data_IF_597607244713
#
_entry.id   IF_597607244713
#
_cell.length_a   1.000
_cell.length_b   1.000
_cell.length_c   1.000
_cell.angle_alpha   90.00
_cell.angle_beta   90.00
_cell.angle_gamma   90.00
#
_symmetry.space_group_name_H-M   'P 1'
#
loop_
_entity.id
_entity.type
_entity.pdbx_description
1 polymer ?
#
# COMPACT_ATOMS: atom_id res chain seq x y z
N UNK A 1 12.63 22.42 5.30
CA UNK A 1 12.85 22.05 3.56
C UNK A 1 11.87 22.33 2.79
N UNK A 2 10.27 22.08 3.63
CA UNK A 2 9.42 21.90 3.10
C UNK A 2 8.28 23.67 3.38
N UNK A 3 8.82 24.46 4.09
CA UNK A 3 8.32 26.05 3.86
C UNK A 3 8.83 26.99 2.62
N UNK A 4 9.37 26.99 1.98
CA UNK A 4 8.94 27.57 0.74
C UNK A 4 7.93 27.28 -0.34
N UNK A 5 7.22 26.34 -0.68
CA UNK A 5 5.85 26.32 -1.84
C UNK A 5 4.73 26.95 -0.97
N UNK A 6 4.61 27.60 -1.98
CA UNK A 6 2.66 27.54 -2.09
C UNK A 6 1.76 26.40 -1.82
N UNK A 7 0.75 26.70 -0.35
CA UNK A 7 0.15 25.57 -0.35
C UNK A 7 -0.74 25.14 -1.26
N UNK A 8 -1.06 25.42 -2.66
CA UNK A 8 -1.19 25.18 -3.97
C UNK A 8 -0.71 24.41 -4.68
N UNK A 9 1.15 24.45 -4.69
CA UNK A 9 1.76 24.13 -5.26
C UNK A 9 2.48 22.41 -4.32
N UNK A 10 1.81 22.51 -3.29
CA UNK A 10 2.04 21.35 -2.48
C UNK A 10 1.15 20.08 -2.86
N UNK A 11 -0.04 20.54 -2.82
CA UNK A 11 -1.56 20.04 -3.10
C UNK A 11 -1.13 19.04 -4.72
N UNK A 12 -0.96 19.96 -5.15
CA UNK A 12 -0.60 19.37 -6.47
C UNK A 12 0.69 18.55 -6.48
N UNK A 13 1.85 18.92 -6.08
CA UNK A 13 3.27 17.68 -5.98
C UNK A 13 2.62 16.80 -4.79
N UNK A 14 1.49 16.74 -4.04
CA UNK A 14 1.30 15.53 -3.23
C UNK A 14 0.21 14.88 -4.41
N UNK A 15 -0.81 15.19 -4.69
CA UNK A 15 -1.67 14.12 -5.56
C UNK A 15 -0.63 13.68 -6.85
N UNK A 16 0.42 14.30 -7.51
CA UNK A 16 0.98 14.05 -8.30
C UNK A 16 1.51 12.52 -7.75
N UNK A 17 2.40 12.56 -6.35
CA UNK A 17 3.26 11.98 -5.95
C UNK A 17 2.13 10.36 -5.56
N UNK A 18 1.09 10.92 -5.07
CA UNK A 18 0.48 9.73 -4.80
C UNK A 18 -0.53 9.17 -6.14
N UNK A 19 -0.49 9.48 -7.15
CA UNK A 19 -1.07 8.94 -8.15
C UNK A 19 -0.31 8.27 -9.06
N UNK A 20 1.27 8.84 -9.72
CA UNK A 20 1.98 7.95 -10.79
C UNK A 20 2.98 7.78 -9.60
N UNK A 21 3.00 8.25 -8.47
CA UNK A 21 4.30 6.26 -7.85
C UNK A 21 3.86 5.95 -6.80
N UNK A 22 2.59 6.03 -5.83
CA UNK A 22 2.01 5.77 -4.52
C UNK A 22 0.90 3.86 -4.82
N UNK A 23 0.35 5.29 -5.78
CA UNK A 23 -0.29 3.80 -6.14
C UNK A 23 -0.18 3.06 -7.34
N UNK A 24 0.47 3.40 -8.16
CA UNK A 24 1.07 2.41 -9.07
C UNK A 24 1.95 1.41 -8.40
N UNK A 25 2.81 1.92 -7.90
CA UNK A 25 4.25 0.64 -6.34
C UNK A 25 3.23 0.05 -5.88
N UNK A 26 1.90 0.63 -5.11
CA UNK A 26 1.56 -0.55 -4.05
C UNK A 26 0.80 -0.93 -4.77
N UNK A 27 -0.36 -0.76 -5.32
CA UNK A 27 -1.03 -1.78 -6.86
C UNK A 27 -0.24 -2.97 -6.99
N UNK A 28 1.24 -2.62 -7.62
CA UNK A 28 1.75 -3.73 -8.46
C UNK A 28 2.40 -4.46 -7.13
N UNK A 29 3.09 -4.08 -6.20
CA UNK A 29 3.34 -5.25 -5.03
C UNK A 29 2.60 -5.68 -4.46
N UNK A 30 1.38 -4.98 -4.18
CA UNK A 30 -0.30 -6.11 -3.86
C UNK A 30 -0.23 -7.30 -4.97
N UNK A 31 -0.10 -6.77 -6.46
CA UNK A 31 -0.30 -7.58 -7.33
C UNK A 31 1.11 -9.09 -7.21
N UNK A 32 2.18 -8.60 -7.10
CA UNK A 32 3.02 -9.57 -6.56
C UNK A 32 2.89 -10.68 -5.67
N UNK A 33 2.55 -9.87 -4.49
CA UNK A 33 2.88 -10.77 -3.00
C UNK A 33 1.47 -11.40 -3.40
N UNK A 34 0.18 -11.12 -3.80
CA UNK A 34 -1.19 -12.33 -4.09
C UNK A 34 -1.04 -13.39 -4.52
N UNK A 35 -0.15 -14.25 -5.53
CA UNK A 35 0.60 -15.34 -5.65
C UNK A 35 1.38 -16.13 -4.43
N UNK A 36 1.89 -15.21 -3.70
CA UNK A 36 3.08 -15.82 -3.26
C UNK A 36 2.66 -16.17 -1.40
N UNK A 37 0.98 -15.12 -0.92
CA UNK A 37 -0.10 -15.66 -0.16
C UNK A 37 -1.04 -17.42 -0.54
N UNK A 38 -1.30 -17.17 -1.83
CA UNK A 38 -1.90 -18.11 -2.36
C UNK A 38 -1.34 -19.21 -2.12
N UNK A 39 -0.17 -19.38 -2.96
CA UNK A 39 0.97 -20.18 -2.89
C UNK A 39 1.11 -21.04 -1.24
N UNK A 40 1.22 -20.37 -0.76
CA UNK A 40 1.58 -20.60 1.07
C UNK A 40 -0.08 -20.79 1.78
N UNK A 41 -1.07 -20.56 1.29
CA UNK A 41 -2.46 -20.92 1.81
C UNK A 41 -2.73 -22.05 0.98
N UNK A 42 -2.28 -22.83 -0.14
CA UNK A 42 -2.64 -24.06 -0.55
C UNK A 42 -1.69 -25.31 -0.14
N UNK A 43 -0.05 -24.68 -0.33
CA UNK A 43 0.64 -25.88 0.08
C UNK A 43 0.67 -25.95 1.84
N UNK A 44 -0.15 -25.01 2.53
CA UNK A 44 -0.31 -24.88 4.34
C UNK A 44 0.98 -25.21 5.03
N UNK A 45 2.02 -24.84 4.55
CA UNK A 45 3.35 -24.36 4.59
C UNK A 45 3.78 -24.28 6.30
N UNK A 46 4.16 -25.31 6.90
CA UNK A 46 3.84 -25.46 8.13
C UNK A 46 6.17 -24.98 8.39
N UNK A 47 6.14 -24.57 9.41
CA UNK A 47 7.69 -24.38 9.41
C UNK A 47 8.03 -25.84 10.06
N UNK A 48 9.38 -25.67 9.09
CA UNK A 48 10.46 -26.90 9.52
C UNK A 48 11.16 -26.89 11.01
N UNK A 49 10.82 -25.86 11.27
CA UNK A 49 11.51 -25.63 13.22
C UNK A 49 9.85 -26.34 13.88
N UNK A 50 11.05 -26.92 15.21
CA UNK A 50 10.43 -27.37 15.80
C UNK A 50 9.44 -26.55 16.87
N UNK A 51 8.05 -26.58 16.31
CA UNK A 51 6.96 -25.80 16.85
C UNK A 51 5.77 -25.32 15.93
N UNK A 52 6.22 -25.93 14.11
CA UNK A 52 5.26 -25.73 13.36
C UNK A 52 4.60 -24.94 13.36
N UNK A 53 4.74 -23.34 12.99
CA UNK A 53 4.05 -22.57 12.80
C UNK A 53 3.81 -22.59 11.36
N UNK A 54 2.33 -21.98 10.70
CA UNK A 54 1.81 -21.64 9.89
C UNK A 54 2.18 -20.35 9.48
N UNK A 55 2.34 -20.49 8.16
CA UNK A 55 3.40 -19.30 7.71
C UNK A 55 2.48 -18.28 6.38
N UNK A 56 1.69 -18.84 6.36
CA UNK A 56 0.95 -18.23 5.16
C UNK A 56 0.23 -16.20 6.10
N UNK A 57 -0.23 -16.84 7.47
CA UNK A 57 -0.92 -15.43 8.23
C UNK A 57 0.11 -14.23 7.60
N UNK A 58 1.64 -14.97 8.43
CA UNK A 58 2.62 -13.73 7.54
C UNK A 58 2.91 -13.06 6.47
N UNK A 59 2.32 -14.27 5.42
CA UNK A 59 2.36 -13.58 3.86
C UNK A 59 0.74 -12.95 3.30
N UNK A 60 0.32 -12.74 3.95
CA UNK A 60 -1.23 -12.64 3.88
C UNK A 60 -1.01 -11.29 4.07
N UNK A 61 0.00 -10.44 5.09
CA UNK A 61 -0.09 -9.21 5.93
C UNK A 61 0.55 -8.04 4.45
N UNK A 62 1.46 -8.42 3.93
CA UNK A 62 2.13 -8.00 3.00
C UNK A 62 1.10 -7.34 1.73
N UNK A 63 0.11 -8.44 1.01
CA UNK A 63 -0.88 -8.13 0.53
C UNK A 63 -1.99 -7.06 0.86
N UNK A 64 -2.20 -7.56 2.39
CA UNK A 64 -3.11 -6.91 3.05
C UNK A 64 -2.71 -5.00 3.31
N UNK A 65 -1.44 -5.26 4.00
CA UNK A 65 -0.80 -3.52 3.90
C UNK A 65 -0.63 -3.14 2.77
N UNK A 66 -0.39 -3.65 1.52
CA UNK A 66 -0.46 -2.66 0.64
C UNK A 66 -2.20 -2.52 0.04
N UNK A 67 -2.54 -3.29 0.19
CA UNK A 67 -4.05 -2.88 0.14
C UNK A 67 -4.36 -1.76 1.02
N UNK A 68 -4.50 -2.20 2.13
CA UNK A 68 -4.57 -0.41 3.13
C UNK A 68 -3.97 0.91 2.96
N UNK A 69 -2.70 0.60 2.78
CA UNK A 69 -1.78 1.68 1.97
C UNK A 69 -2.16 2.12 0.70
N UNK A 70 -2.76 1.89 -0.25
CA UNK A 70 -3.92 1.99 -1.38
C UNK A 70 -5.09 3.31 -0.99
N UNK A 71 -5.47 2.40 0.16
CA UNK A 71 -7.17 3.20 0.79
C UNK A 71 -6.86 4.69 1.14
N UNK A 72 -5.29 4.62 2.18
CA UNK A 72 -5.14 5.31 2.54
C UNK A 72 -4.32 6.61 1.60
N UNK A 73 -3.62 6.04 0.76
CA UNK A 73 -3.38 7.58 -0.21
C UNK A 73 -4.44 7.82 -1.21
N UNK A 74 -5.83 7.21 -1.40
CA UNK A 74 -6.58 7.36 -2.20
C UNK A 74 -7.31 8.64 -1.30
N UNK A 75 -7.53 8.17 -0.09
CA UNK A 75 -8.53 9.05 1.71
C UNK A 75 -7.85 10.29 1.29
N UNK A 76 -5.92 10.31 1.30
CA UNK A 76 -5.60 11.80 1.27
C UNK A 76 -5.71 12.19 -0.16
N UNK A 77 -6.16 11.61 -1.34
CA UNK A 77 -6.19 12.28 -2.30
C UNK A 77 -7.74 12.76 -2.16
N UNK A 78 -8.80 12.58 -1.60
CA UNK A 78 -9.76 12.88 -1.79
C UNK A 78 -9.43 14.29 -1.07
N UNK A 79 -9.15 14.21 0.32
CA UNK A 79 -9.14 15.15 1.19
C UNK A 79 -8.22 16.41 0.58
N UNK A 80 -7.32 16.06 -0.01
CA UNK A 80 -6.92 17.66 -1.02
C UNK A 80 -7.54 18.24 -2.21
N UNK A 81 -8.41 17.12 -2.39
CA UNK A 81 -8.74 17.66 -3.84
C UNK A 81 -10.06 18.49 -3.47
N UNK A 82 -10.70 18.10 -2.13
CA UNK A 82 -11.65 18.56 -1.90
C UNK A 82 -11.68 20.49 -1.01
N UNK A 83 -10.05 20.04 -0.03
CA UNK A 83 -9.77 21.58 -0.01
C UNK A 83 -9.39 22.44 -0.85
N UNK A 84 -8.82 21.96 -2.08
CA UNK A 84 -8.83 22.72 -3.15
C UNK A 84 -10.07 23.60 -4.12
N UNK A 85 -11.11 23.16 -3.82
CA UNK A 85 -12.51 23.67 -4.15
C UNK A 85 -12.97 24.27 -3.51
N UNK A 86 -12.76 24.66 -1.82
CA UNK A 86 -12.98 25.62 -1.01
C UNK A 86 -12.04 26.35 -0.61
#
# INVERSE_FOLDING_TARGET
VSSHLSRRTQIWIDIFGTLFFLLPVSIFIMWLSWPVFMNAWTSQEISSNAGGLIRWPVRLLVPLGFFLLSLQGLSELIKRAAFCRN
#
